data_IF_176662247270
#
_entry.id   IF_176662247270
#
_cell.length_a   1.000
_cell.length_b   1.000
_cell.length_c   1.000
_cell.angle_alpha   90.00
_cell.angle_beta   90.00
_cell.angle_gamma   90.00
#
_symmetry.space_group_name_H-M   'P 1'
#
loop_
_entity.id
_entity.type
_entity.pdbx_description
1 polymer ?
#
# COMPACT_ATOMS: atom_id res chain seq x y z
N UNK A 1 19.62 -14.86 12.79
CA UNK A 1 19.35 -13.68 13.30
C UNK A 1 18.35 -12.64 12.44
N UNK A 2 18.57 -11.32 12.56
CA UNK A 2 17.70 -10.46 12.16
C UNK A 2 18.88 -10.00 10.86
N UNK A 3 19.75 -10.11 10.24
CA UNK A 3 20.46 -10.12 9.35
C UNK A 3 20.33 -11.19 8.71
N UNK A 4 20.14 -12.43 8.80
CA UNK A 4 19.93 -14.02 8.48
C UNK A 4 18.19 -13.62 7.73
N UNK A 5 17.45 -12.71 8.25
CA UNK A 5 15.87 -12.67 7.85
C UNK A 5 16.05 -11.69 6.84
N UNK A 6 16.61 -10.75 6.74
CA UNK A 6 17.09 -9.43 5.53
C UNK A 6 17.56 -10.31 4.40
N UNK A 7 18.38 -10.86 4.60
CA UNK A 7 19.28 -11.89 3.84
C UNK A 7 17.88 -12.66 2.91
N UNK A 8 17.02 -13.49 3.56
CA UNK A 8 16.56 -13.88 3.41
C UNK A 8 15.49 -13.72 1.74
N UNK A 9 15.53 -14.44 0.97
CA UNK A 9 14.87 -14.63 -0.63
C UNK A 9 13.69 -14.04 -0.63
N UNK A 10 12.72 -14.61 0.28
CA UNK A 10 11.34 -14.60 0.73
C UNK A 10 11.36 -13.11 0.99
N UNK A 11 11.95 -12.82 1.80
CA UNK A 11 11.50 -10.78 2.71
C UNK A 11 12.33 -9.83 1.33
N UNK A 12 13.08 -10.44 0.76
CA UNK A 12 13.83 -9.31 -0.33
C UNK A 12 12.64 -9.57 -1.24
N UNK A 13 11.57 -10.78 -1.66
CA UNK A 13 11.31 -10.90 -3.11
C UNK A 13 9.80 -10.03 -2.20
N UNK A 14 9.03 -10.16 -1.02
CA UNK A 14 7.96 -9.31 -0.43
C UNK A 14 8.33 -7.76 -0.64
N UNK A 15 9.42 -7.36 -0.79
CA UNK A 15 10.52 -6.01 -0.42
C UNK A 15 9.54 -5.57 -2.09
N UNK A 16 10.28 -5.94 -2.92
CA UNK A 16 10.33 -6.19 -4.29
C UNK A 16 8.77 -5.52 -4.57
N UNK A 17 8.12 -6.76 -4.53
CA UNK A 17 6.31 -6.51 -4.58
C UNK A 17 5.59 -5.09 -3.74
N UNK A 18 5.89 -5.04 -2.62
CA UNK A 18 5.77 -3.82 -1.88
C UNK A 18 5.99 -2.64 -3.06
N UNK A 19 7.22 -2.58 -3.48
CA UNK A 19 7.63 -1.37 -4.47
C UNK A 19 6.78 -1.44 -5.78
N UNK A 20 6.96 -2.46 -5.97
CA UNK A 20 6.03 -2.81 -7.59
C UNK A 20 4.57 -2.18 -7.28
N UNK A 21 4.13 -2.80 -6.49
CA UNK A 21 2.72 -2.47 -6.22
C UNK A 21 2.44 -0.54 -6.04
N UNK A 22 3.59 -0.39 -5.20
CA UNK A 22 3.25 1.44 -4.83
C UNK A 22 3.68 1.87 -6.62
N UNK A 23 4.66 1.57 -6.89
CA UNK A 23 4.99 2.41 -8.09
C UNK A 23 4.16 1.93 -9.50
N UNK A 24 3.26 0.91 -9.24
CA UNK A 24 1.98 0.74 -9.98
C UNK A 24 0.83 1.69 -9.78
N UNK A 25 0.68 2.53 -8.50
CA UNK A 25 -0.23 3.49 -8.26
C UNK A 25 0.43 4.80 -8.02
N UNK A 26 1.64 4.97 -8.39
CA UNK A 26 2.16 6.27 -8.57
C UNK A 26 2.28 6.72 -10.13
N UNK A 27 2.37 5.53 -11.09
CA UNK A 27 2.82 5.81 -12.43
C UNK A 27 1.12 5.74 -13.47
N UNK A 28 -0.09 5.32 -12.57
CA UNK A 28 -1.48 5.53 -12.96
C UNK A 28 -1.65 7.18 -12.76
N UNK A 29 -1.51 7.58 -11.12
CA UNK A 29 -1.33 9.19 -10.79
C UNK A 29 -0.97 10.25 -11.70
N UNK A 30 0.44 9.61 -12.27
CA UNK A 30 1.34 10.80 -13.37
C UNK A 30 1.09 10.62 -14.70
N UNK A 31 -0.06 9.54 -14.94
CA UNK A 31 -0.35 8.74 -16.49
C UNK A 31 -1.54 9.98 -16.29
N UNK A 32 -2.76 9.71 -15.62
CA UNK A 32 -4.21 10.42 -15.76
C UNK A 32 -3.61 11.74 -15.72
N UNK A 33 -2.45 12.37 -14.85
CA UNK A 33 -2.13 14.04 -15.38
C UNK A 33 -1.51 14.46 -16.32
N UNK A 34 -0.89 13.54 -17.06
CA UNK A 34 0.40 14.06 -18.56
C UNK A 34 -1.08 13.75 -19.17
N UNK A 35 -2.31 12.95 -19.44
CA UNK A 35 -2.90 12.90 -20.54
C UNK A 35 -4.01 13.56 -20.44
N UNK A 36 -3.96 14.85 -19.56
CA UNK A 36 -4.87 15.36 -19.30
C UNK A 36 -4.79 16.35 -20.48
N UNK A 37 -6.22 17.37 -20.39
CA UNK A 37 -6.78 18.45 -21.36
C UNK A 37 -6.83 19.80 -20.71
N UNK A 38 -7.01 20.66 -21.94
CA UNK A 38 -7.48 21.97 -21.63
C UNK A 38 -9.28 21.54 -21.40
N UNK A 39 -9.73 22.53 -20.67
CA UNK A 39 -11.28 22.81 -20.20
C UNK A 39 -11.57 23.78 -21.48
N UNK A 40 -13.26 24.38 -21.53
CA UNK A 40 -13.54 25.30 -22.25
C UNK A 40 -13.29 26.76 -21.26
N UNK A 41 -13.11 26.80 -19.77
CA UNK A 41 -12.43 27.82 -18.87
C UNK A 41 -11.36 27.66 -18.80
N UNK A 42 -10.32 27.07 -19.33
CA UNK A 42 -9.10 27.52 -19.62
C UNK A 42 -8.29 26.82 -18.34
N UNK A 43 -8.99 25.93 -17.37
CA UNK A 43 -7.93 25.00 -16.37
C UNK A 43 -7.65 23.40 -17.27
N UNK A 44 -7.33 23.10 -16.53
CA UNK A 44 -6.76 21.68 -17.50
C UNK A 44 -8.12 20.66 -16.39
N UNK A 45 -8.30 19.34 -16.84
CA UNK A 45 -9.39 18.19 -16.63
C UNK A 45 -8.29 17.19 -16.90
N UNK A 46 -8.13 16.31 -16.13
CA UNK A 46 -6.94 14.89 -16.20
C UNK A 46 -7.60 13.94 -17.23
N UNK A 47 -6.89 13.05 -17.70
CA UNK A 47 -7.55 12.14 -17.41
C UNK A 47 -8.68 10.81 -17.10
N UNK A 48 -9.88 10.84 -17.05
CA UNK A 48 -10.89 10.34 -16.33
C UNK A 48 -10.52 8.86 -16.37
N UNK A 49 -10.84 7.86 -17.40
CA UNK A 49 -10.50 6.71 -17.10
C UNK A 49 -9.21 6.06 -16.72
N UNK A 50 -7.88 6.88 -17.01
CA UNK A 50 -6.59 6.70 -16.16
C UNK A 50 -6.87 6.82 -14.39
N UNK A 51 -7.39 7.90 -14.46
CA UNK A 51 -7.80 8.33 -13.00
C UNK A 51 -8.51 7.23 -11.95
N UNK A 52 -9.46 6.69 -12.54
CA UNK A 52 -10.58 5.79 -12.40
C UNK A 52 -9.56 4.56 -11.87
N UNK A 53 -8.80 4.20 -13.37
CA UNK A 53 -7.75 2.86 -12.87
C UNK A 53 -7.06 2.93 -11.64
N UNK A 54 -6.46 4.50 -11.92
CA UNK A 54 -6.01 4.42 -10.52
C UNK A 54 -6.36 4.69 -9.33
N UNK A 55 -7.23 5.07 -8.87
CA UNK A 55 -8.10 4.78 -7.48
C UNK A 55 -8.63 3.21 -7.65
N UNK A 56 -9.50 2.91 -8.99
CA UNK A 56 -9.30 1.64 -8.62
C UNK A 56 -8.22 0.57 -8.17
N UNK A 57 -7.22 0.76 -8.33
CA UNK A 57 -6.03 -0.33 -8.05
C UNK A 57 -5.72 0.36 -6.89
N UNK A 58 -5.70 1.62 -6.06
CA UNK A 58 -6.03 2.20 -4.37
C UNK A 58 -6.77 1.65 -3.80
N UNK A 59 -7.88 1.26 -4.08
CA UNK A 59 -8.75 -0.23 -3.33
C UNK A 59 -8.26 -1.22 -3.25
N UNK A 60 -7.37 -1.60 -3.32
CA UNK A 60 -6.26 -3.09 -3.67
C UNK A 60 -4.87 -2.94 -2.80
N UNK A 61 -4.17 -2.34 -3.42
CA UNK A 61 -2.95 -2.75 -3.39
C UNK A 61 -2.78 -2.05 -1.98
N UNK A 62 -2.57 -1.09 -1.30
CA UNK A 62 -2.62 -0.57 0.23
C UNK A 62 -2.64 -2.06 0.90
N UNK A 63 -3.40 -2.81 1.05
CA UNK A 63 -4.29 -3.60 1.39
C UNK A 63 -3.20 -5.12 1.30
N UNK A 64 -3.09 -4.93 0.04
CA UNK A 64 -1.93 -6.46 0.40
C UNK A 64 -0.05 -5.90 0.60
N UNK A 65 -0.14 -4.19 0.73
CA UNK A 65 1.47 -3.68 1.49
C UNK A 65 1.15 -3.84 2.81
N UNK A 66 -0.14 -4.00 3.55
CA UNK A 66 -0.38 -3.81 4.76
C UNK A 66 -0.07 -5.19 4.99
N UNK A 67 -0.47 -6.09 4.56
CA UNK A 67 -0.35 -7.64 4.49
C UNK A 67 1.19 -8.32 4.21
N UNK A 68 1.63 -7.82 3.85
CA UNK A 68 2.80 -7.72 3.46
C UNK A 68 4.17 -7.35 4.53
N UNK A 69 3.73 -6.11 5.02
CA UNK A 69 4.51 -5.35 6.17
C UNK A 69 4.42 -5.81 6.93
N UNK A 70 2.85 -6.75 7.73
CA UNK A 70 2.71 -7.61 8.98
C UNK A 70 3.41 -8.79 8.74
N UNK A 71 3.36 -9.40 7.96
CA UNK A 71 4.37 -10.76 7.70
C UNK A 71 5.59 -10.90 8.10
N UNK A 72 6.53 -9.55 7.16
CA UNK A 72 7.66 -9.39 7.76
C UNK A 72 7.76 -8.98 9.00
N UNK A 73 7.10 -8.38 9.52
CA UNK A 73 7.56 -7.64 10.87
C UNK A 73 7.13 -8.66 11.93
N UNK A 74 5.88 -9.79 11.44
CA UNK A 74 6.40 -11.19 12.72
C UNK A 74 5.26 -10.35 13.77
N UNK A 75 5.04 -11.54 14.69
CA UNK A 75 3.60 -11.84 15.41
C UNK A 75 4.15 -10.47 16.70
N UNK A 76 5.54 -9.91 17.04
CA UNK A 76 5.30 -8.88 18.15
C UNK A 76 4.90 -7.53 17.40
N UNK A 77 4.12 -7.66 16.48
CA UNK A 77 3.55 -6.22 15.73
C UNK A 77 2.12 -6.12 16.52
N UNK A 78 1.39 -7.51 17.38
CA UNK A 78 0.25 -7.54 17.65
C UNK A 78 0.70 -8.13 19.47
N UNK A 79 1.76 -8.44 20.00
CA UNK A 79 1.85 -8.54 21.38
C UNK A 79 3.64 -7.96 22.16
N UNK A 80 3.52 -6.72 21.27
CA UNK A 80 5.09 -5.70 21.88
C UNK A 80 4.49 -4.97 23.18
N UNK A 81 4.95 -5.30 24.27
CA UNK A 81 5.04 -4.81 25.82
C UNK A 81 4.64 -3.21 24.96
N UNK A 82 3.75 -2.42 25.99
CA UNK A 82 3.64 -0.62 26.28
C UNK A 82 4.88 -0.19 26.87
N UNK A 83 5.36 1.50 25.89
CA UNK A 83 6.68 1.94 26.05
C UNK A 83 6.92 1.92 27.96
N UNK A 84 5.40 1.95 28.39
CA UNK A 84 5.53 2.25 30.32
C UNK A 84 5.94 0.61 30.80
N UNK A 85 6.34 -0.45 30.32
CA UNK A 85 6.39 -1.62 30.37
C UNK A 85 8.22 -1.86 30.37
N UNK A 86 8.66 -1.08 29.03
CA UNK A 86 9.80 -0.62 28.99
C UNK A 86 10.24 0.23 29.54
N UNK A 87 10.06 1.43 30.22
CA UNK A 87 10.03 2.15 30.98
C UNK A 87 10.25 1.66 32.55
N UNK A 88 9.54 0.50 33.14
CA UNK A 88 9.44 -0.12 34.17
C UNK A 88 11.03 -0.67 34.74
N UNK A 89 11.41 -0.22 35.92
CA UNK A 89 12.37 -0.60 36.41
C UNK A 89 13.14 -1.94 36.74
N UNK A 90 11.43 -3.13 36.88
CA UNK A 90 11.84 -4.52 36.52
C UNK A 90 11.71 -4.86 35.60
N UNK A 91 10.28 -4.59 34.63
CA UNK A 91 10.42 -5.34 33.50
C UNK A 91 11.14 -4.75 32.36
N UNK A 92 11.70 -3.46 32.67
CA UNK A 92 12.00 -2.93 31.44
C UNK A 92 13.88 -4.07 30.75
N UNK A 93 14.17 -4.21 31.89
CA UNK A 93 15.64 -4.66 31.72
C UNK A 93 15.68 -5.97 31.22
N UNK A 94 14.33 -6.45 31.74
CA UNK A 94 13.83 -7.71 30.98
C UNK A 94 13.40 -7.92 29.64
N UNK A 95 12.51 -6.84 29.51
CA UNK A 95 12.02 -6.54 28.21
C UNK A 95 13.55 -6.47 26.97
N UNK A 96 14.26 -5.83 27.33
CA UNK A 96 15.65 -5.06 26.88
C UNK A 96 16.26 -6.45 26.70
N UNK A 97 16.80 -7.25 27.83
CA UNK A 97 17.21 -8.67 27.59
C UNK A 97 16.61 -9.00 26.29
N UNK A 98 15.21 -9.96 26.46
CA UNK A 98 14.66 -10.88 25.84
C UNK A 98 14.16 -10.55 24.37
N UNK A 99 13.90 -8.89 23.93
CA UNK A 99 13.90 -8.75 22.74
C UNK A 99 14.70 -7.65 22.04
N UNK A 100 16.13 -8.04 22.17
CA UNK A 100 17.22 -7.98 21.93
C UNK A 100 17.22 -8.47 20.43
N UNK A 101 17.64 -8.66 18.99
CA UNK A 101 17.44 -8.85 17.89
C UNK A 101 18.76 -9.14 17.32
N UNK A 102 18.98 -7.64 17.27
CA UNK A 102 20.61 -7.42 15.99
C UNK A 102 21.52 -6.58 17.10
N UNK A 103 22.41 -7.05 17.02
CA UNK A 103 23.57 -5.68 17.75
C UNK A 103 23.93 -4.72 17.27
N UNK A 104 23.04 -4.41 16.45
CA UNK A 104 23.34 -3.50 15.30
C UNK A 104 22.45 -2.01 16.04
N UNK A 105 21.33 -2.67 16.47
CA UNK A 105 20.35 -1.59 16.53
C UNK A 105 19.66 -2.14 18.64
N UNK A 106 19.29 -0.94 19.10
CA UNK A 106 18.85 -1.09 20.60
C UNK A 106 17.46 -1.63 20.22
N UNK A 107 16.72 -2.18 21.27
CA UNK A 107 15.53 -2.87 21.79
C UNK A 107 14.45 -1.51 21.36
N UNK A 108 14.77 -0.44 21.77
CA UNK A 108 14.08 0.88 21.27
C UNK A 108 13.79 1.19 19.98
N UNK A 109 14.31 1.34 19.44
CA UNK A 109 14.86 1.27 17.80
C UNK A 109 13.62 0.39 17.25
N UNK A 110 13.55 -1.08 17.45
CA UNK A 110 13.19 -2.01 16.66
C UNK A 110 11.70 -1.66 17.42
N UNK A 111 11.17 -1.85 18.49
CA UNK A 111 10.10 -0.99 19.36
C UNK A 111 9.51 -0.37 18.28
N UNK A 112 10.31 1.06 18.38
CA UNK A 112 9.65 2.19 17.10
C UNK A 112 9.09 1.89 15.95
N UNK A 113 9.85 1.05 15.38
CA UNK A 113 9.70 0.48 13.95
C UNK A 113 8.60 -0.70 13.70
N UNK A 114 8.55 -0.82 14.50
CA UNK A 114 7.41 -1.89 15.04
C UNK A 114 5.98 -1.12 15.01
N UNK A 115 5.65 -0.11 16.08
CA UNK A 115 4.68 0.67 15.98
C UNK A 115 4.32 1.87 15.11
N UNK A 116 5.60 1.83 14.19
CA UNK A 116 5.15 2.27 13.18
C UNK A 116 4.21 1.63 12.31
N UNK A 117 4.97 0.24 12.24
CA UNK A 117 4.25 -0.71 11.24
C UNK A 117 2.62 -0.56 11.49
N UNK A 118 2.72 -1.06 13.05
CA UNK A 118 1.30 -1.07 13.71
C UNK A 118 0.30 -0.18 13.39
N UNK A 119 0.70 1.17 13.46
CA UNK A 119 -0.13 2.41 13.31
C UNK A 119 -0.82 2.13 11.99
N UNK A 120 -0.01 1.90 10.99
CA UNK A 120 -0.29 1.72 9.37
C UNK A 120 -1.15 0.34 8.88
N UNK A 121 -0.93 -0.30 9.59
CA UNK A 121 -1.83 -1.21 9.27
C UNK A 121 -3.10 -2.26 10.30
N UNK A 122 -2.72 -1.25 11.42
CA UNK A 122 -3.89 -1.79 12.68
C UNK A 122 -4.29 -0.46 13.42
N UNK A 123 -3.48 0.51 13.74
CA UNK A 123 -3.48 1.52 14.09
C UNK A 123 -4.60 2.66 13.47
N UNK A 124 -4.21 4.28 14.10
CA UNK A 124 -5.29 5.17 13.66
C UNK A 124 -4.62 5.50 12.13
N UNK A 125 -3.29 5.41 11.99
CA UNK A 125 -3.47 5.21 10.54
C UNK A 125 -3.68 4.78 9.28
N UNK A 126 -4.11 3.54 9.60
CA UNK A 126 -4.72 2.95 9.07
C UNK A 126 -5.87 3.02 8.41
N UNK A 127 -6.80 3.94 9.07
CA UNK A 127 -7.57 4.71 8.80
C UNK A 127 -7.79 5.64 7.40
N UNK A 128 -6.52 6.52 7.33
CA UNK A 128 -5.95 7.23 6.30
C UNK A 128 -5.50 6.02 4.99
N UNK A 129 -4.31 5.10 5.22
CA UNK A 129 -3.77 4.40 4.35
C UNK A 129 -4.96 3.29 3.73
N UNK A 130 -6.01 2.48 4.27
CA UNK A 130 -6.27 1.56 3.89
C UNK A 130 -7.77 1.99 3.73
N UNK A 131 -8.72 2.94 5.03
CA UNK A 131 -10.37 2.94 4.64
C UNK A 131 -10.31 4.07 3.61
N UNK A 132 -9.54 5.27 3.91
CA UNK A 132 -9.28 6.27 2.86
C UNK A 132 -9.27 6.03 1.52
N UNK A 133 -8.19 5.02 1.51
CA UNK A 133 -8.10 4.29 0.04
C UNK A 133 -8.81 3.49 -0.59
N UNK A 134 -9.97 2.38 0.37
CA UNK A 134 -11.15 2.08 -0.43
C UNK A 134 -12.09 2.72 -0.14
N UNK A 135 -12.59 4.12 0.18
CA UNK A 135 -13.54 4.66 0.03
C UNK A 135 -13.63 6.60 -0.23
N UNK A 136 -12.36 7.14 -0.48
CA UNK A 136 -12.27 7.97 -0.92
C UNK A 136 -12.37 8.12 -2.30
N UNK A 137 -13.15 9.62 -2.72
CA UNK A 137 -13.62 9.77 -4.18
C UNK A 137 -14.49 8.54 -4.60
N UNK A 138 -15.55 8.23 -3.73
CA UNK A 138 -16.25 7.18 -3.70
C UNK A 138 -15.16 5.12 -3.90
N UNK A 139 -16.75 4.49 -3.43
CA UNK A 139 -16.36 3.45 -3.29
C UNK A 139 -16.02 2.26 -4.67
N UNK A 140 -15.34 1.22 -4.56
CA UNK A 140 -14.73 0.62 -5.87
C UNK A 140 -15.91 0.03 -6.77
N UNK A 141 -17.03 0.28 -6.38
CA UNK A 141 -18.39 0.38 -7.81
C UNK A 141 -18.17 1.66 -8.23
N UNK A 142 -18.10 2.39 -7.94
CA UNK A 142 -18.17 4.18 -8.82
C UNK A 142 -16.83 4.07 -9.76
N UNK A 143 -15.75 3.23 -9.84
CA UNK A 143 -14.63 3.30 -10.76
C UNK A 143 -15.11 2.43 -11.43
N UNK A 144 -15.73 1.26 -11.46
CA UNK A 144 -16.11 0.21 -11.92
C UNK A 144 -17.19 0.70 -13.24
N UNK A 145 -17.66 1.34 -12.34
CA UNK A 145 -19.18 2.20 -13.57
C UNK A 145 -18.61 2.75 -14.59
N UNK A 146 -17.60 4.01 -14.20
CA UNK A 146 -17.45 5.38 -15.05
C UNK A 146 -15.81 4.22 -16.26
N UNK A 147 -15.24 3.30 -15.29
CA UNK A 147 -14.37 2.58 -16.54
C UNK A 147 -15.48 1.91 -17.55
N UNK A 148 -16.71 1.40 -17.28
CA UNK A 148 -17.36 0.44 -17.96
C UNK A 148 -17.84 1.27 -19.09
N UNK A 149 -18.11 2.87 -18.57
CA UNK A 149 -19.06 4.00 -19.55
C UNK A 149 -17.75 4.80 -20.53
N UNK A 150 -15.99 4.62 -20.12
CA UNK A 150 -14.97 5.19 -20.90
C UNK A 150 -14.33 4.47 -21.50
N UNK A 151 -14.71 2.61 -21.36
CA UNK A 151 -13.95 1.78 -21.83
C UNK A 151 -13.55 1.02 -23.29
N UNK A 152 -14.40 2.10 -23.46
CA UNK A 152 -14.83 1.91 -25.38
C UNK A 152 -14.76 0.14 -25.69
N UNK A 153 -15.51 -0.47 -24.84
CA UNK A 153 -15.66 -1.90 -25.62
C UNK A 153 -16.59 -1.96 -27.25
N UNK A 154 -17.59 -0.88 -27.44
CA UNK A 154 -17.87 -1.07 -28.93
C UNK A 154 -16.52 -1.11 -29.99
N UNK A 155 -15.70 -0.17 -29.40
CA UNK A 155 -14.41 0.14 -30.44
C UNK A 155 -13.20 -1.02 -30.57
N UNK A 156 -13.23 -1.84 -29.37
CA UNK A 156 -12.66 -2.86 -28.78
C UNK A 156 -13.23 -4.13 -29.84
N UNK A 157 -14.75 -4.19 -29.78
CA UNK A 157 -15.66 -5.20 -30.49
C UNK A 157 -15.46 -4.84 -32.40
N UNK A 158 -15.64 -3.85 -32.41
CA UNK A 158 -15.60 -3.63 -34.17
C UNK A 158 -13.76 -3.77 -34.76
N UNK A 159 -12.91 -3.50 -33.63
CA UNK A 159 -11.60 -3.57 -34.06
C UNK A 159 -11.20 -5.53 -34.16
N UNK A 160 -11.98 -6.24 -32.92
CA UNK A 160 -11.61 -7.51 -33.14
C UNK A 160 -12.41 -8.10 -34.55
N UNK A 161 -13.85 -7.72 -34.65
CA UNK A 161 -14.22 -7.79 -36.09
C UNK A 161 -13.71 -7.55 -37.15
N UNK A 162 -13.02 -6.76 -37.42
CA UNK A 162 -12.56 -6.31 -38.35
C UNK A 162 -11.03 -7.16 -38.56
N UNK A 163 -10.19 -7.30 -37.72
CA UNK A 163 -9.63 -8.30 -37.29
C UNK A 163 -10.02 -9.79 -37.46
N UNK A 164 -11.19 -10.36 -37.60
CA UNK A 164 -11.68 -11.41 -38.09
C UNK A 164 -12.28 -11.70 -39.53
N UNK A 165 -12.75 -10.30 -39.99
CA UNK A 165 -12.79 -10.08 -41.20
C UNK A 165 -14.52 -10.82 -41.08
N UNK A 166 -15.16 -10.06 -40.10
CA UNK A 166 -16.35 -9.88 -39.69
C UNK A 166 -17.21 -8.96 -40.24
#
# INVERSE_FOLDING_TARGET
SQRQAAEASHIKEKLIEMTHLNETLFACGIACSAQGHPTAAGNYEIDMLLANVCKLNVTRFPYEIARLATDIAGGLLGTMPSAKDLADPEAGPLIRKYLAASPDYDVEARMKALRLIENLVAGAGAVAYLIESMHGAGPPAAQRIMIGRQGDLEGKIELAKKLLQL
#
